data_IF_633613145463
#
_entry.id   IF_633613145463
#
_cell.length_a   1.000
_cell.length_b   1.000
_cell.length_c   1.000
_cell.angle_alpha   90.00
_cell.angle_beta   90.00
_cell.angle_gamma   90.00
#
_symmetry.space_group_name_H-M   'P 1'
#
loop_
_entity.id
_entity.type
_entity.pdbx_description
1 polymer ?
#
# COMPACT_ATOMS: atom_id res chain seq x y z
N UNK A 1 -10.87 -2.07 -1.91
CA UNK A 1 -9.16 -1.80 -2.41
C UNK A 1 -8.22 -1.68 -0.99
N UNK A 2 -8.78 -0.59 -0.95
CA UNK A 2 -7.39 -0.29 -0.13
C UNK A 2 -7.36 -1.12 1.23
N UNK A 3 -8.61 -1.21 1.74
CA UNK A 3 -8.79 -2.03 2.87
C UNK A 3 -8.52 -3.49 2.70
N UNK A 4 -8.44 -3.90 1.60
CA UNK A 4 -7.91 -5.13 1.22
C UNK A 4 -6.72 -5.67 1.02
N UNK A 5 -6.08 -4.58 0.50
CA UNK A 5 -4.16 -4.50 0.68
C UNK A 5 -3.69 -4.23 1.78
N UNK A 6 -4.30 -3.67 2.86
CA UNK A 6 -4.21 -3.32 4.13
C UNK A 6 -4.30 -4.78 4.65
N UNK A 7 -5.47 -4.96 4.73
CA UNK A 7 -5.71 -6.74 5.45
C UNK A 7 -4.43 -8.10 4.63
N UNK A 8 -4.01 -7.79 3.50
CA UNK A 8 -3.36 -8.50 2.85
C UNK A 8 -1.88 -8.43 3.54
N UNK A 9 -1.30 -7.43 3.73
CA UNK A 9 -0.34 -7.14 4.53
C UNK A 9 -0.72 -7.36 5.76
N UNK A 10 -1.36 -7.29 6.67
CA UNK A 10 -1.23 -7.51 7.85
C UNK A 10 -1.21 -9.03 8.18
N UNK A 11 -2.01 -9.57 7.27
CA UNK A 11 -1.99 -11.68 7.36
C UNK A 11 -0.81 -11.55 6.74
N UNK A 12 0.41 -10.90 6.23
CA UNK A 12 1.63 -11.50 5.75
C UNK A 12 0.95 -12.30 4.41
N UNK A 13 -0.40 -11.84 3.43
CA UNK A 13 -0.59 -12.23 2.59
C UNK A 13 0.09 -12.12 1.19
N UNK A 14 1.12 -12.53 0.87
CA UNK A 14 2.06 -12.31 -0.45
C UNK A 14 1.09 -12.69 -1.81
N UNK A 15 0.20 -13.55 -1.68
CA UNK A 15 -0.40 -13.85 -3.09
C UNK A 15 -1.68 -12.43 -2.70
N UNK A 16 -2.39 -12.60 -2.00
CA UNK A 16 -3.14 -11.06 -2.14
C UNK A 16 -2.69 -10.50 -2.56
N UNK A 17 -1.35 -9.61 -2.17
CA UNK A 17 -1.12 -8.71 -2.60
C UNK A 17 -0.47 -8.68 -4.12
N UNK A 18 -0.21 -10.05 -4.55
CA UNK A 18 -0.16 -10.23 -6.29
C UNK A 18 -1.15 -9.83 -6.89
N UNK A 19 -2.48 -10.29 -6.11
CA UNK A 19 -3.55 -9.90 -7.01
C UNK A 19 -4.19 -8.49 -7.26
N UNK A 20 -3.82 -7.36 -6.31
CA UNK A 20 -3.21 -6.53 -6.44
C UNK A 20 -2.91 -5.36 -6.80
N UNK A 21 -1.55 -5.71 -7.29
CA UNK A 21 -1.09 -5.12 -7.86
C UNK A 21 -0.85 -5.57 -9.25
N UNK A 22 -0.75 -4.20 -9.79
CA UNK A 22 -0.62 -4.73 -11.85
C UNK A 22 0.57 -5.11 -12.06
N UNK A 23 1.09 -5.56 -13.00
CA UNK A 23 2.70 -6.06 -13.41
C UNK A 23 3.87 -4.87 -13.21
N UNK A 24 3.14 -3.87 -13.96
CA UNK A 24 3.58 -2.15 -14.12
C UNK A 24 3.75 -1.59 -12.99
N UNK A 25 2.96 -2.05 -11.72
CA UNK A 25 2.94 -1.48 -10.43
C UNK A 25 4.71 -0.42 -10.05
N UNK A 26 4.20 0.73 -9.82
CA UNK A 26 5.28 1.82 -9.03
C UNK A 26 4.60 2.11 -7.79
N UNK A 27 6.07 2.21 -6.57
CA UNK A 27 5.49 2.68 -5.62
C UNK A 27 6.67 3.96 -5.44
N UNK A 28 6.31 4.93 -5.00
CA UNK A 28 7.57 6.14 -4.67
C UNK A 28 7.00 6.35 -3.26
N UNK A 29 8.08 6.65 -2.69
CA UNK A 29 8.07 6.30 -1.08
C UNK A 29 8.00 7.90 -0.60
N UNK A 30 8.11 7.78 1.24
CA UNK A 30 8.30 9.24 1.29
C UNK A 30 9.55 9.96 1.95
N UNK A 31 10.66 8.56 1.77
CA UNK A 31 12.41 8.93 1.64
C UNK A 31 12.64 8.83 -0.07
N UNK A 32 11.87 8.58 -1.05
CA UNK A 32 12.21 9.05 -2.24
C UNK A 32 12.28 7.81 -2.89
N UNK A 33 12.30 6.60 -2.31
CA UNK A 33 12.69 5.46 -2.69
C UNK A 33 11.82 4.96 -4.24
N UNK A 34 11.86 4.12 -5.02
CA UNK A 34 11.25 3.46 -5.93
C UNK A 34 11.01 2.18 -5.54
N UNK A 35 9.79 1.78 -5.71
CA UNK A 35 9.69 0.05 -5.92
C UNK A 35 8.41 -0.12 -6.61
N UNK A 36 9.20 -1.39 -7.48
CA UNK A 36 8.65 -2.49 -7.81
C UNK A 36 7.47 -2.98 -7.66
N UNK A 37 6.62 -4.00 -8.31
CA UNK A 37 5.65 -4.85 -7.52
C UNK A 37 6.45 -5.86 -6.97
N UNK A 38 7.77 -6.58 -7.37
CA UNK A 38 8.77 -8.01 -7.41
C UNK A 38 9.03 -7.04 -6.04
N UNK A 39 9.52 -6.10 -5.59
CA UNK A 39 10.11 -6.06 -4.47
C UNK A 39 8.72 -5.90 -3.58
N UNK A 40 7.55 -5.20 -3.76
CA UNK A 40 6.67 -5.26 -2.37
C UNK A 40 6.40 -6.76 -2.28
N UNK A 41 6.10 -7.62 -2.67
CA UNK A 41 6.00 -8.35 -2.95
C UNK A 41 6.96 -9.53 -1.73
N UNK A 42 8.04 -9.18 -2.34
CA UNK A 42 9.17 -10.27 -1.57
C UNK A 42 9.84 -9.03 -0.30
N UNK A 43 9.33 -8.30 -0.02
CA UNK A 43 8.98 -7.41 1.50
C UNK A 43 8.13 -8.56 2.20
N UNK A 44 6.99 -8.48 1.82
CA UNK A 44 5.79 -9.51 2.63
C UNK A 44 6.14 -10.70 2.57
N UNK A 45 6.91 -11.41 1.81
CA UNK A 45 7.34 -13.08 1.42
C UNK A 45 8.18 -13.34 2.36
N UNK A 46 9.34 -12.41 2.19
CA UNK A 46 10.30 -12.24 3.66
C UNK A 46 10.66 -11.49 4.85
N UNK A 47 9.04 -11.36 4.63
CA UNK A 47 8.68 -10.56 6.26
C UNK A 47 9.67 -9.53 6.98
N UNK A 48 9.95 -8.84 5.92
CA UNK A 48 10.72 -7.11 6.14
C UNK A 48 9.84 -6.30 6.76
N UNK A 49 8.69 -6.43 6.06
CA UNK A 49 7.97 -5.30 6.52
C UNK A 49 6.50 -6.22 7.22
N UNK A 50 6.23 -6.14 8.42
CA UNK A 50 5.17 -6.66 9.40
C UNK A 50 4.97 -5.71 9.89
N UNK A 51 3.58 -5.13 9.72
CA UNK A 51 3.24 -4.10 10.62
C UNK A 51 1.78 -4.68 11.64
N UNK A 52 1.89 -4.50 12.99
CA UNK A 52 0.69 -4.65 13.48
C UNK A 52 -0.49 -4.26 13.58
N UNK A 53 -0.58 -2.96 13.03
CA UNK A 53 -1.65 -2.39 12.52
C UNK A 53 -1.47 -1.54 11.46
N UNK A 54 -2.29 -1.38 10.78
CA UNK A 54 -2.68 -0.34 9.39
C UNK A 54 -3.86 0.17 8.74
N UNK A 55 -3.85 0.95 8.98
CA UNK A 55 -5.37 1.82 8.37
C UNK A 55 -5.60 2.86 7.87
N UNK A 56 -6.44 2.83 6.81
CA UNK A 56 -6.85 4.22 5.86
C UNK A 56 -7.45 4.67 6.38
N UNK A 57 -8.02 5.89 6.29
CA UNK A 57 -9.00 6.98 6.76
C UNK A 57 -9.07 8.36 6.08
N UNK A 58 -10.17 8.33 6.38
CA UNK A 58 -10.44 9.82 5.22
C UNK A 58 -10.44 9.63 3.60
N UNK A 59 -10.90 8.46 3.10
CA UNK A 59 -10.74 8.16 2.06
C UNK A 59 -11.41 9.18 1.05
N UNK A 60 -10.79 9.44 -0.36
CA UNK A 60 -11.66 10.04 -1.16
C UNK A 60 -11.55 9.38 -2.04
N UNK A 61 -12.11 8.98 -3.29
CA UNK A 61 -12.38 8.27 -4.63
C UNK A 61 -12.76 8.81 -5.62
N UNK A 62 -12.12 9.30 -6.47
CA UNK A 62 -11.93 10.12 -7.50
C UNK A 62 -12.15 9.15 -8.73
N UNK A 63 -12.97 8.61 -9.15
CA UNK A 63 -13.75 7.85 -10.39
C UNK A 63 -13.64 8.58 -11.67
N UNK A 64 -12.96 8.10 -12.93
CA UNK A 64 -12.90 8.04 -14.13
C UNK A 64 -12.77 7.07 -15.07
N UNK A 65 -13.90 6.33 -15.02
CA UNK A 65 -14.24 5.17 -16.17
C UNK A 65 -13.78 3.97 -15.60
N UNK A 66 -12.68 3.29 -16.09
CA UNK A 66 -12.09 2.08 -15.45
C UNK A 66 -11.19 2.54 -14.32
N UNK A 67 -10.51 3.65 -14.19
CA UNK A 67 -9.66 4.54 -13.45
C UNK A 67 -9.83 5.23 -12.45
N UNK A 68 -9.37 4.96 -11.19
CA UNK A 68 -9.32 5.78 -10.00
C UNK A 68 -8.43 6.41 -9.02
N UNK A 69 -8.34 7.22 -8.59
CA UNK A 69 -7.72 7.89 -7.69
C UNK A 69 -8.20 7.75 -6.32
N UNK A 70 -7.35 7.60 -5.57
CA UNK A 70 -8.10 7.55 -3.73
C UNK A 70 -6.61 7.83 -3.46
N UNK A 71 -7.53 9.20 -2.73
CA UNK A 71 -6.26 9.77 -1.53
C UNK A 71 -7.01 9.60 -0.15
N UNK A 72 -5.88 9.46 1.11
CA UNK A 72 -6.43 9.92 2.69
C UNK A 72 -5.62 9.55 3.29
N UNK A 73 -5.59 9.62 4.63
CA UNK A 73 -4.34 9.17 5.67
C UNK A 73 -3.99 7.64 6.03
N UNK A 74 -2.99 7.72 6.43
CA UNK A 74 -2.51 6.00 7.08
C UNK A 74 -2.09 6.17 8.07
N UNK A 75 -2.01 5.30 9.31
CA UNK A 75 -1.43 4.87 10.55
C UNK A 75 -0.66 3.65 10.45
N UNK A 76 0.14 3.07 11.12
CA UNK A 76 0.96 2.26 10.50
C UNK A 76 1.69 1.95 11.97
N UNK A 77 1.98 0.64 12.24
CA UNK A 77 3.00 0.28 13.76
C UNK A 77 2.79 -1.01 13.62
N UNK A 78 4.04 -0.92 14.34
CA UNK A 78 4.57 -2.23 14.07
C UNK A 78 5.98 -2.30 14.98
N UNK A 79 6.93 -3.38 15.16
CA UNK A 79 7.81 -3.54 15.56
C UNK A 79 9.05 -4.37 14.86
N UNK A 80 10.24 -3.59 14.88
CA UNK A 80 11.50 -4.18 14.19
C UNK A 80 12.72 -4.57 15.24
N UNK A 81 13.02 -5.85 15.51
CA UNK A 81 14.14 -6.19 16.48
C UNK A 81 13.48 -6.08 17.58
N UNK A 82 12.29 -5.56 17.95
CA UNK A 82 12.07 -5.73 19.44
C UNK A 82 12.05 -4.09 19.78
N UNK A 83 11.88 -3.46 18.76
CA UNK A 83 12.12 -1.94 18.83
C UNK A 83 10.70 -1.10 18.23
N UNK A 84 9.56 -0.87 18.98
CA UNK A 84 8.27 -0.19 18.21
C UNK A 84 8.86 0.63 17.20
N UNK A 85 7.58 0.67 16.35
CA UNK A 85 7.96 2.49 15.18
C UNK A 85 6.37 2.31 15.04
N UNK A 86 6.24 3.44 14.82
CA UNK A 86 5.04 4.43 13.73
C UNK A 86 5.00 5.16 13.05
N UNK A 87 4.35 5.28 12.19
CA UNK A 87 4.08 5.96 10.84
C UNK A 87 3.33 6.63 10.49
N UNK A 88 2.43 7.60 10.40
CA UNK A 88 1.36 8.53 9.62
C UNK A 88 1.47 9.37 8.94
N UNK A 89 0.76 9.41 7.85
CA UNK A 89 0.58 10.26 6.58
C UNK A 89 -0.15 10.27 6.12
N UNK A 90 -0.32 10.60 4.87
CA UNK A 90 -1.25 10.33 3.43
C UNK A 90 -0.34 9.94 2.19
N UNK A 91 -1.37 9.33 1.57
CA UNK A 91 -1.54 8.74 0.35
C UNK A 91 -1.96 8.93 -0.73
N UNK A 92 -1.54 8.71 -2.11
CA UNK A 92 -2.60 8.61 -3.21
C UNK A 92 -1.87 7.59 -3.99
N UNK A 93 -2.88 6.67 -4.28
CA UNK A 93 -3.25 5.19 -5.19
C UNK A 93 -3.96 5.42 -6.30
N UNK A 94 -3.50 5.05 -7.64
CA UNK A 94 -4.25 4.98 -8.71
C UNK A 94 -4.25 3.47 -9.31
N UNK A 95 -5.49 3.12 -8.95
CA UNK A 95 -6.46 2.04 -9.33
C UNK A 95 -6.58 2.23 -11.08
N UNK A 96 -6.67 0.78 -11.79
CA UNK A 96 -6.97 0.61 -13.02
C UNK A 96 -7.55 -0.77 -12.89
N UNK A 97 -8.88 -0.98 -13.47
CA UNK A 97 -10.00 -1.95 -13.86
C UNK A 97 -9.28 -2.75 -14.82
N UNK A 98 -8.89 -3.86 -14.79
CA UNK A 98 -7.96 -4.60 -15.38
C UNK A 98 -8.23 -5.89 -15.69
N UNK A 99 -8.57 -6.76 -16.70
CA UNK A 99 -8.59 -8.21 -16.33
C UNK A 99 -9.62 -8.44 -14.89
N UNK A 100 -10.80 -7.86 -15.37
CA UNK A 100 -12.08 -8.48 -14.26
C UNK A 100 -11.64 -7.62 -13.08
N UNK A 101 -10.60 -7.14 -12.79
CA UNK A 101 -10.58 -6.99 -11.26
C UNK A 101 -9.63 -5.68 -11.18
N UNK A 102 -9.96 -4.55 -9.85
CA UNK A 102 -9.13 -3.58 -9.36
C UNK A 102 -7.93 -3.86 -9.19
N UNK A 103 -6.92 -3.14 -9.74
CA UNK A 103 -5.23 -3.37 -9.58
C UNK A 103 -4.61 -1.87 -8.93
N UNK A 104 -3.95 -2.09 -8.30
CA UNK A 104 -3.47 -0.56 -8.15
C UNK A 104 -2.09 -0.51 -9.16
N UNK A 105 -1.68 0.91 -9.93
CA UNK A 105 -0.74 0.88 -10.98
C UNK A 105 0.30 1.81 -10.48
N UNK A 106 0.07 3.01 -9.77
CA UNK A 106 0.83 3.21 -8.75
C UNK A 106 0.35 4.06 -7.31
N UNK A 107 1.69 4.06 -6.40
CA UNK A 107 1.33 4.90 -5.05
C UNK A 107 1.99 5.65 -5.00
N UNK A 108 1.89 6.31 -3.78
CA UNK A 108 2.82 7.36 -3.08
C UNK A 108 2.51 7.94 -1.75
N UNK A 109 3.49 7.77 -0.93
CA UNK A 109 2.47 7.64 0.59
C UNK A 109 4.05 9.21 1.16
N UNK A 110 3.94 9.77 1.99
CA UNK A 110 4.05 10.80 2.53
C UNK A 110 4.14 10.70 4.26
N UNK A 111 5.21 11.06 4.65
CA UNK A 111 4.98 10.86 6.22
C UNK A 111 4.94 11.96 6.64
N UNK A 112 3.98 12.56 7.85
CA UNK A 112 3.67 13.30 8.39
C UNK A 112 4.26 13.46 9.60
N UNK A 113 4.98 14.31 10.08
CA UNK A 113 5.79 14.46 11.26
C UNK A 113 5.18 15.58 12.58
N UNK A 114 3.55 14.90 12.54
CA UNK A 114 2.95 15.26 13.86
C UNK A 114 1.81 15.30 13.07
#
# INVERSE_FOLDING_TARGET
MENAWNQAELKNDASAVQLLLAEDFVMTTAEGELYNKSQIVASIRDKSYEPDVLQSTGMVVHAHGSTAVVTGTYYEKGTDKGKPWERRGRFTDTWMFMDNRWQCVASHFSVKNK
#
